data_IF_252476852777
#
_entry.id   IF_252476852777
#
_cell.length_a   1.000
_cell.length_b   1.000
_cell.length_c   1.000
_cell.angle_alpha   90.00
_cell.angle_beta   90.00
_cell.angle_gamma   90.00
#
_symmetry.space_group_name_H-M   'P 1'
#
loop_
_entity.id
_entity.type
_entity.pdbx_description
1 polymer ?
#
# COMPACT_ATOMS: atom_id res chain seq x y z
N UNK A 1 23.98 -2.43 5.27
CA UNK A 1 22.36 -2.19 6.48
C UNK A 1 22.14 -1.45 6.72
N UNK A 2 20.60 -1.45 5.67
CA UNK A 2 19.51 -0.24 5.43
C UNK A 2 19.05 0.07 7.31
N UNK A 3 19.47 1.48 7.99
CA UNK A 3 18.94 1.94 9.27
C UNK A 3 18.05 1.73 8.78
N UNK A 4 17.17 1.11 9.86
CA UNK A 4 15.53 0.77 9.78
C UNK A 4 14.86 1.86 10.11
N UNK A 5 15.25 2.65 10.97
CA UNK A 5 15.03 3.67 12.07
C UNK A 5 15.00 5.24 11.76
N UNK A 6 15.45 5.80 10.42
CA UNK A 6 15.24 6.78 9.80
C UNK A 6 13.63 6.85 9.04
N UNK A 7 12.38 7.19 9.79
CA UNK A 7 11.61 8.05 9.55
C UNK A 7 11.45 8.90 8.83
N UNK A 8 11.52 9.31 7.42
CA UNK A 8 12.29 10.77 6.78
C UNK A 8 10.03 11.08 7.47
N UNK A 9 10.66 12.82 7.47
CA UNK A 9 9.39 13.80 7.00
C UNK A 9 8.12 13.53 6.18
N UNK A 10 8.50 12.36 4.84
CA UNK A 10 7.64 12.13 3.93
C UNK A 10 6.55 11.11 4.20
N UNK A 11 7.60 10.22 4.93
CA UNK A 11 7.30 8.92 5.37
C UNK A 11 6.14 8.68 6.46
N UNK A 12 6.78 10.07 7.44
CA UNK A 12 5.78 10.17 9.06
C UNK A 12 4.38 10.53 7.76
N UNK A 13 4.29 11.66 7.45
CA UNK A 13 3.21 12.78 6.82
C UNK A 13 2.62 11.76 6.24
N UNK A 14 2.93 10.76 5.00
CA UNK A 14 2.32 9.72 4.64
C UNK A 14 1.28 8.52 5.36
N UNK A 15 2.10 8.30 6.73
CA UNK A 15 1.79 7.12 7.38
C UNK A 15 0.64 8.57 8.20
N UNK A 16 0.11 9.49 8.69
CA UNK A 16 -0.75 9.90 9.43
C UNK A 16 -1.65 10.51 8.14
N UNK A 17 -1.36 10.83 7.22
CA UNK A 17 -2.38 11.08 6.29
C UNK A 17 -3.08 9.55 5.94
N UNK A 18 -2.60 8.34 6.13
CA UNK A 18 -3.20 7.25 5.76
C UNK A 18 -4.29 6.90 7.32
N UNK A 19 -3.76 6.96 8.00
CA UNK A 19 -4.25 6.74 9.68
C UNK A 19 -5.80 6.39 9.36
N UNK A 20 -6.29 7.20 9.15
CA UNK A 20 -7.82 7.18 8.98
C UNK A 20 -8.30 5.79 7.85
N UNK A 21 -8.01 6.21 6.42
CA UNK A 21 -7.84 4.91 5.76
C UNK A 21 -7.36 3.76 6.17
N UNK A 22 -6.49 3.41 6.69
CA UNK A 22 -5.86 2.34 7.43
C UNK A 22 -6.99 1.43 8.47
N UNK A 23 -7.67 2.44 9.53
CA UNK A 23 -8.58 2.66 10.40
C UNK A 23 -9.91 2.18 9.84
N UNK A 24 -10.47 2.85 8.65
CA UNK A 24 -11.25 1.67 7.83
C UNK A 24 -11.39 0.39 7.54
N UNK A 25 -10.37 0.09 6.79
CA UNK A 25 -9.29 -0.97 6.23
C UNK A 25 -9.45 -2.15 7.04
N UNK A 26 -9.75 -2.08 8.55
CA UNK A 26 -9.30 -3.08 9.07
C UNK A 26 -9.63 -4.29 9.38
N UNK A 27 -10.45 -4.81 8.17
CA UNK A 27 -10.82 -6.23 7.53
C UNK A 27 -10.55 -6.11 5.87
N UNK A 28 -9.71 -5.19 5.13
CA UNK A 28 -9.37 -5.12 4.13
C UNK A 28 -7.73 -5.94 3.83
N UNK A 29 -8.28 -6.94 3.61
CA UNK A 29 -6.63 -7.95 3.04
C UNK A 29 -6.35 -7.05 1.49
N UNK A 30 -4.92 -7.14 1.50
CA UNK A 30 -4.69 -7.13 0.18
C UNK A 30 -5.47 -8.49 -0.90
N UNK A 31 -6.14 -8.78 -2.17
CA UNK A 31 -6.84 -9.60 -2.80
C UNK A 31 -5.35 -10.87 -2.89
N UNK A 32 -5.28 -12.16 -2.58
CA UNK A 32 -4.91 -12.82 -2.41
C UNK A 32 -4.30 -12.93 -4.08
N UNK A 33 -2.93 -13.05 -4.34
CA UNK A 33 -1.94 -12.86 -5.31
C UNK A 33 -2.08 -14.30 -6.08
N UNK A 34 -3.47 -13.72 -7.15
CA UNK A 34 -3.95 -15.51 -7.90
C UNK A 34 -3.07 -14.89 -9.14
N UNK A 35 -2.11 -15.71 -9.77
CA UNK A 35 -1.31 -15.56 -10.72
C UNK A 35 -2.36 -16.04 -12.15
N UNK A 36 -3.69 -16.64 -12.00
CA UNK A 36 -4.86 -16.64 -12.94
C UNK A 36 -6.01 -15.42 -12.62
N UNK A 37 -5.88 -14.60 -11.74
CA UNK A 37 -5.83 -13.56 -11.64
C UNK A 37 -5.61 -11.94 -11.70
N UNK A 38 -3.99 -11.96 -11.52
CA UNK A 38 -3.25 -11.09 -12.20
C UNK A 38 -3.32 -10.87 -13.40
N UNK A 39 -4.65 -9.96 -13.84
CA UNK A 39 -4.98 -9.49 -15.08
C UNK A 39 -3.79 -8.62 -15.49
N UNK A 40 -2.79 -8.58 -16.14
CA UNK A 40 -1.81 -7.69 -16.20
C UNK A 40 -2.21 -5.91 -16.44
N UNK A 41 -1.77 -5.27 -15.79
CA UNK A 41 -2.06 -3.61 -15.96
C UNK A 41 -1.97 -3.67 -17.04
N UNK A 42 -2.59 -3.96 -18.27
CA UNK A 42 -2.77 -4.16 -19.71
C UNK A 42 -3.96 -3.12 -20.03
N UNK A 43 -5.01 -3.21 -18.80
CA UNK A 43 -6.18 -2.49 -18.60
C UNK A 43 -5.75 -1.17 -18.40
N UNK A 44 -5.04 -0.37 -17.95
CA UNK A 44 -4.65 1.42 -18.34
C UNK A 44 -4.54 1.63 -19.47
N UNK A 45 -5.96 2.49 -19.80
CA UNK A 45 -5.99 3.17 -20.90
C UNK A 45 -4.30 3.90 -21.26
N UNK A 46 -3.79 3.87 -22.86
CA UNK A 46 -2.63 3.99 -23.04
C UNK A 46 -2.40 5.74 -22.98
#
# INVERSE_FOLDING_TARGET
MMNPTLITRRRLLTAMALSPLLWQMRGAQAANIDPQRVVALEWLPA
#
